data_IF_379529412158
#
_entry.id   IF_379529412158
#
_cell.length_a   1.000
_cell.length_b   1.000
_cell.length_c   1.000
_cell.angle_alpha   90.00
_cell.angle_beta   90.00
_cell.angle_gamma   90.00
#
_symmetry.space_group_name_H-M   'P 1'
#
loop_
_entity.id
_entity.type
_entity.pdbx_description
1 polymer ?
#
# COMPACT_ATOMS: atom_id res chain seq x y z
N UNK A 1 2.18 9.67 1.91
CA UNK A 1 3.36 8.32 1.32
C UNK A 1 3.17 6.69 1.93
N UNK A 2 2.43 7.15 3.38
CA UNK A 2 2.40 5.68 3.87
C UNK A 2 1.71 4.47 3.13
N UNK A 3 0.37 5.28 2.49
CA UNK A 3 -0.14 4.40 1.69
C UNK A 3 0.37 3.96 0.81
N UNK A 4 1.16 4.86 0.22
CA UNK A 4 2.25 4.39 -1.44
C UNK A 4 2.99 3.23 -0.78
N UNK A 5 3.80 3.39 0.16
CA UNK A 5 3.98 1.81 1.04
C UNK A 5 4.11 0.68 0.56
N UNK A 6 2.27 0.68 1.15
CA UNK A 6 1.65 -0.91 1.43
C UNK A 6 1.45 -1.29 0.08
N UNK A 7 1.33 -0.49 -1.23
CA UNK A 7 1.57 -1.24 -2.53
C UNK A 7 2.90 -1.86 -2.56
N UNK A 8 4.00 -1.53 -1.95
CA UNK A 8 4.68 -2.31 -2.23
C UNK A 8 5.44 -4.04 -1.83
N UNK A 9 3.81 -4.34 -1.11
CA UNK A 9 3.73 -5.23 -0.72
C UNK A 9 1.99 -5.82 -0.79
N UNK A 10 1.70 -5.37 -1.29
CA UNK A 10 0.55 -5.95 -2.28
C UNK A 10 -0.41 -4.81 -3.08
N UNK A 11 -0.36 -5.89 -4.11
CA UNK A 11 -0.47 -4.75 -5.45
C UNK A 11 -2.39 -4.17 -5.80
N UNK A 12 -3.12 -5.18 -4.79
CA UNK A 12 -4.07 -4.15 -4.96
C UNK A 12 -4.77 -4.85 -3.22
N UNK A 13 -5.21 -3.67 -2.73
CA UNK A 13 -5.50 -3.71 -1.20
C UNK A 13 -7.44 -2.61 -1.37
N UNK A 14 -7.99 -3.58 0.13
CA UNK A 14 -8.84 -2.39 0.09
C UNK A 14 -9.38 -1.37 1.18
N UNK A 15 -9.70 -0.77 0.59
CA UNK A 15 -9.69 0.73 1.66
C UNK A 15 -10.05 0.31 2.98
N UNK A 16 -10.41 -0.65 3.62
CA UNK A 16 -10.71 -0.95 5.13
C UNK A 16 -9.54 -1.30 5.25
N UNK A 17 -8.42 -2.57 4.68
CA UNK A 17 -6.81 -2.69 5.03
C UNK A 17 -6.50 -1.37 5.07
N UNK A 18 -6.39 -0.31 4.09
CA UNK A 18 -5.32 0.56 4.01
C UNK A 18 -5.51 1.50 5.10
N UNK A 19 -6.62 2.08 5.97
CA UNK A 19 -7.39 2.00 6.91
C UNK A 19 -6.58 1.80 8.02
N UNK A 20 -7.21 0.60 8.45
CA UNK A 20 -6.46 -0.36 9.25
C UNK A 20 -4.69 -0.28 9.89
N UNK A 21 -4.03 -0.36 8.24
CA UNK A 21 -2.43 -0.49 8.34
C UNK A 21 -1.81 0.48 8.60
N UNK A 22 -2.56 2.04 7.80
CA UNK A 22 -1.88 2.93 8.11
C UNK A 22 -2.53 3.68 9.50
N UNK A 23 -3.61 3.19 10.18
CA UNK A 23 -3.87 3.70 11.72
C UNK A 23 -4.27 5.70 11.43
N UNK A 24 -4.62 5.73 10.39
CA UNK A 24 -5.16 7.32 10.09
C UNK A 24 -6.52 7.22 10.40
N UNK A 25 -6.71 8.63 11.49
CA UNK A 25 -7.89 8.80 11.84
C UNK A 25 -9.16 9.03 10.27
N UNK A 26 -10.12 8.52 9.88
CA UNK A 26 -10.77 8.36 8.80
C UNK A 26 -11.15 10.03 8.38
N UNK A 27 -10.93 10.67 8.63
CA UNK A 27 -11.81 12.10 7.91
C UNK A 27 -10.29 12.36 7.15
N UNK A 28 -9.09 12.17 7.56
CA UNK A 28 -7.39 12.06 6.86
C UNK A 28 -7.55 11.52 6.35
N UNK A 29 -7.64 10.11 6.21
CA UNK A 29 -7.45 9.29 5.12
C UNK A 29 -8.12 9.14 4.44
N UNK A 30 -9.61 9.67 4.29
CA UNK A 30 -10.39 10.04 3.33
C UNK A 30 -9.69 10.54 2.37
N UNK A 31 -9.47 11.97 2.99
CA UNK A 31 -8.75 13.06 2.30
C UNK A 31 -7.41 12.93 1.71
N UNK A 32 -6.93 11.74 1.68
CA UNK A 32 -5.65 11.72 1.47
C UNK A 32 -5.90 10.89 0.22
N UNK A 33 -7.05 9.70 -0.02
CA UNK A 33 -7.51 8.88 -0.80
C UNK A 33 -7.83 9.57 -1.37
N UNK A 34 -8.67 9.94 -1.33
CA UNK A 34 -9.51 11.14 -2.24
C UNK A 34 -8.28 12.35 -3.38
N UNK A 35 -7.51 12.60 -2.34
CA UNK A 35 -6.27 13.07 -3.37
C UNK A 35 -5.43 12.65 -4.18
N UNK A 36 -4.85 11.39 -3.82
CA UNK A 36 -4.39 10.32 -4.81
C UNK A 36 -5.05 9.95 -5.39
N UNK A 37 -6.12 9.66 -5.99
CA UNK A 37 -7.29 8.78 -6.94
C UNK A 37 -7.97 10.70 -7.49
N UNK A 38 -7.79 11.26 -7.37
CA UNK A 38 -7.86 12.35 -8.19
C UNK A 38 -6.68 12.82 -9.19
N UNK A 39 -5.17 12.47 -8.48
CA UNK A 39 -4.12 12.63 -9.15
C UNK A 39 -3.44 11.87 -9.83
N UNK A 40 -4.51 10.27 -9.77
CA UNK A 40 -4.20 9.08 -10.83
C UNK A 40 -3.33 8.54 -10.19
N UNK A 41 -2.77 8.94 -8.93
CA UNK A 41 -1.54 8.12 -8.39
C UNK A 41 -1.96 6.55 -7.98
N UNK A 42 -3.48 6.36 -7.29
CA UNK A 42 -4.16 5.12 -7.28
C UNK A 42 -5.71 5.10 -8.75
N UNK A 43 -5.50 3.81 -8.70
CA UNK A 43 -7.27 3.56 -9.26
C UNK A 43 -7.62 2.78 -8.68
N UNK A 44 -9.23 3.31 -8.09
CA UNK A 44 -10.26 2.47 -8.00
C UNK A 44 -11.26 1.17 -8.69
N UNK A 45 -11.18 0.41 -8.27
CA UNK A 45 -11.32 -0.94 -10.05
C UNK A 45 -13.13 -1.19 -10.20
N UNK A 46 -13.60 -0.40 -8.81
CA UNK A 46 -15.20 -0.44 -9.25
C UNK A 46 -15.63 1.06 -9.41
N UNK A 47 -14.94 2.69 -9.80
CA UNK A 47 -15.23 3.36 -9.60
C UNK A 47 -14.58 3.43 -11.50
N UNK A 48 -16.27 3.30 -12.18
CA UNK A 48 -15.77 3.90 -13.67
C UNK A 48 -15.15 5.75 -13.58
N UNK A 49 -14.35 6.39 -14.69
CA UNK A 49 -13.90 7.61 -14.38
C UNK A 49 -14.27 8.67 -14.61
N UNK A 50 -15.46 8.23 -15.30
CA UNK A 50 -16.43 9.29 -15.10
C UNK A 50 -17.66 9.93 -14.22
N UNK A 51 -17.82 8.76 -13.23
CA UNK A 51 -18.37 8.83 -11.49
C UNK A 51 -17.24 9.23 -10.39
N UNK A 52 -15.82 8.94 -10.66
CA UNK A 52 -14.85 9.16 -9.70
C UNK A 52 -15.48 10.71 -9.43
N UNK A 53 -15.08 11.97 -10.06
CA UNK A 53 -15.53 13.61 -9.69
C UNK A 53 -17.03 13.35 -8.92
N UNK A 54 -17.85 12.86 -9.10
CA UNK A 54 -18.96 13.25 -8.09
C UNK A 54 -18.62 12.56 -6.95
N UNK A 55 -18.08 11.26 -6.91
CA UNK A 55 -17.99 10.87 -5.64
C UNK A 55 -17.16 10.90 -4.74
N UNK A 56 -15.43 11.53 -5.36
CA UNK A 56 -14.84 11.82 -4.54
C UNK A 56 -15.12 13.80 -3.86
N UNK A 57 -16.22 13.64 -4.67
CA UNK A 57 -16.84 15.65 -3.82
C UNK A 57 -17.95 15.36 -2.81
N UNK A 58 -18.24 13.95 -2.62
CA UNK A 58 -19.10 13.57 -1.33
C UNK A 58 -18.31 13.00 -0.12
N UNK A 59 -17.02 12.72 -0.81
CA UNK A 59 -16.15 11.74 -0.14
C UNK A 59 -16.72 10.16 0.14
N UNK A 60 -17.85 10.03 -0.67
CA UNK A 60 -18.67 8.76 -0.88
C UNK A 60 -17.38 7.39 -1.23
N UNK A 61 -16.14 7.57 -0.76
CA UNK A 61 -15.66 6.48 -0.36
C UNK A 61 -16.58 4.62 0.13
N UNK A 62 -16.59 4.01 -0.54
CA UNK A 62 -16.80 2.63 0.43
C UNK A 62 -15.53 2.06 1.33
N UNK A 63 -15.55 1.46 2.00
CA UNK A 63 -14.10 0.59 2.79
C UNK A 63 -13.91 -0.62 2.08
N UNK A 64 -14.81 -1.24 1.48
CA UNK A 64 -14.80 -2.08 0.21
C UNK A 64 -14.22 -2.43 -0.77
N UNK A 65 -13.71 -0.95 -1.51
CA UNK A 65 -13.76 -0.84 -2.69
C UNK A 65 -12.05 -1.27 -3.10
N UNK A 66 -11.72 -1.93 -4.01
CA UNK A 66 -10.47 -2.22 -4.21
C UNK A 66 -9.65 -1.49 -4.95
N UNK A 67 -8.76 -0.58 -4.33
CA UNK A 67 -7.27 0.42 -4.91
C UNK A 67 -6.68 -0.07 -5.20
N UNK A 68 -5.53 0.08 -6.14
CA UNK A 68 -4.51 0.01 -6.67
C UNK A 68 -3.45 1.05 -7.12
N UNK A 69 -2.33 0.57 -7.56
CA UNK A 69 -1.18 1.57 -7.93
C UNK A 69 -1.97 1.81 -9.78
N UNK A 70 -2.23 3.00 -10.12
CA UNK A 70 -1.96 3.24 -11.35
C UNK A 70 -0.94 2.51 -12.29
N UNK A 71 -1.60 1.60 -13.51
CA UNK A 71 0.06 1.68 -14.56
C UNK A 71 0.96 2.63 -15.01
N UNK A 72 0.67 3.91 -15.01
CA UNK A 72 1.91 4.81 -15.52
C UNK A 72 2.84 4.66 -14.25
N UNK A 73 2.23 3.74 -12.87
CA UNK A 73 3.07 4.57 -11.88
C UNK A 73 3.77 3.25 -11.29
N UNK A 74 3.16 2.21 -11.76
CA UNK A 74 3.62 0.77 -11.00
C UNK A 74 5.11 0.70 -11.41
N UNK A 75 5.47 0.95 -12.68
CA UNK A 75 6.85 0.74 -12.20
C UNK A 75 7.84 1.89 -11.55
N UNK A 76 7.59 2.56 -11.29
CA UNK A 76 8.03 3.47 -10.20
C UNK A 76 8.21 2.83 -9.00
N UNK A 77 7.43 2.27 -8.79
CA UNK A 77 7.12 1.22 -6.94
C UNK A 77 7.62 -0.16 -7.57
N UNK A 78 7.75 -1.02 -8.46
CA UNK A 78 8.15 -1.78 -8.98
C UNK A 78 10.17 -1.55 -8.30
N UNK A 79 10.60 -0.75 -9.12
CA UNK A 79 11.94 0.24 -8.95
C UNK A 79 12.81 -0.15 -7.28
N UNK A 80 11.61 0.65 -6.17
CA UNK A 80 11.72 1.02 -5.24
C UNK A 80 12.07 -0.23 -4.36
N UNK A 81 10.93 -1.55 -4.89
CA UNK A 81 10.72 -3.17 -4.15
C UNK A 81 12.20 -3.52 -4.62
N UNK A 82 12.37 -3.55 -5.50
CA UNK A 82 13.69 -4.51 -6.23
C UNK A 82 14.82 -3.94 -5.49
N UNK A 83 15.06 -2.34 -5.08
CA UNK A 83 16.45 -1.91 -4.59
C UNK A 83 16.26 -2.00 -2.77
N UNK A 84 15.07 -2.51 -2.43
CA UNK A 84 14.65 -2.91 -1.10
C UNK A 84 15.35 -4.12 -0.62
N UNK A 85 15.19 -5.17 -1.95
CA UNK A 85 15.43 -6.39 -1.53
C UNK A 85 16.83 -6.82 -1.96
N UNK A 86 17.31 -5.74 -2.90
CA UNK A 86 18.79 -5.96 -2.50
C UNK A 86 19.68 -5.17 -1.49
N UNK A 87 19.27 -4.53 -1.10
CA UNK A 87 19.96 -3.47 0.60
C UNK A 87 19.41 -4.91 1.71
N UNK A 88 18.43 -5.59 1.68
CA UNK A 88 18.44 -6.20 2.43
C UNK A 88 18.80 -7.51 2.08
N UNK A 89 19.53 -8.10 1.10
CA UNK A 89 20.53 -8.94 0.92
C UNK A 89 21.98 -8.54 1.26
N UNK A 90 22.03 -7.12 1.07
CA UNK A 90 23.74 -6.78 1.08
C UNK A 90 23.61 -6.30 3.11
N UNK A 91 22.53 -6.25 3.70
CA UNK A 91 22.53 -5.97 4.73
C UNK A 91 22.92 -7.28 5.35
N UNK A 92 21.97 -8.74 4.82
CA UNK A 92 21.36 -9.88 5.93
C UNK A 92 23.05 -10.84 5.50
N UNK A 93 23.78 -10.26 4.62
CA UNK A 93 25.28 -10.57 4.06
C UNK A 93 26.17 -10.15 5.46
N UNK A 94 26.27 -8.89 5.25
CA UNK A 94 26.90 -8.24 6.35
C UNK A 94 26.85 -8.57 7.77
N UNK A 95 25.16 -8.62 8.32
CA UNK A 95 25.19 -8.82 9.22
C UNK A 95 24.58 -10.27 9.70
N UNK A 96 25.56 -11.06 10.85
CA UNK A 96 25.03 -12.74 10.83
C UNK A 96 24.76 -12.65 12.02
N UNK A 97 23.53 -12.78 12.41
CA UNK A 97 22.59 -13.09 13.58
C UNK A 97 23.37 -13.22 14.75
N UNK A 98 23.84 -13.25 15.82
CA UNK A 98 24.61 -13.65 16.94
C UNK A 98 23.51 -14.48 17.28
N UNK A 99 23.46 -15.78 17.11
CA UNK A 99 22.73 -16.75 17.62
C UNK A 99 22.67 -16.96 18.92
N UNK A 100 22.16 -16.12 19.70
CA UNK A 100 21.21 -15.80 21.12
C UNK A 100 20.08 -14.53 21.74
N UNK A 101 19.83 -13.37 20.68
CA UNK A 101 18.50 -13.01 20.34
C UNK A 101 17.55 -13.29 19.56
N UNK A 102 16.82 -13.54 20.44
CA UNK A 102 15.04 -13.39 19.63
C UNK A 102 14.75 -15.03 19.55
N UNK A 103 14.14 -15.74 20.44
CA UNK A 103 12.98 -16.19 20.24
C UNK A 103 12.27 -14.74 19.47
N UNK A 104 12.01 -15.22 18.35
CA UNK A 104 10.71 -14.86 17.69
C UNK A 104 10.05 -15.95 17.10
N UNK A 105 9.49 -16.43 17.72
CA UNK A 105 8.37 -17.61 17.02
C UNK A 105 7.68 -17.17 15.29
N UNK A 106 8.45 -17.14 14.30
CA UNK A 106 8.13 -17.11 13.13
C UNK A 106 6.99 -18.51 13.07
N UNK A 107 5.92 -18.27 13.20
CA UNK A 107 5.04 -19.27 12.14
C UNK A 107 4.93 -18.99 11.27
N UNK A 108 5.56 -19.80 10.57
CA UNK A 108 5.36 -19.39 8.84
C UNK A 108 4.68 -20.69 8.63
N UNK A 109 3.15 -20.42 8.51
CA UNK A 109 2.16 -21.45 7.90
C UNK A 109 2.53 -21.20 5.94
N UNK A 110 2.80 -22.39 5.33
CA UNK A 110 3.29 -22.85 4.58
C UNK A 110 2.26 -23.03 3.64
N UNK A 111 1.53 -22.71 2.97
CA UNK A 111 1.07 -23.42 1.37
C UNK A 111 0.69 -22.41 0.54
#
# INVERSE_FOLDING_TARGET
>A
MAISLLFNKCSQCTVEIIQDETQLKTDLFLLILCSLLKSKLITCSEISHDKLNEDLNETNIKMNYHIQIADDFKRLFDINHVLMQEVRQQLSSRFKPKISAIEVNFYFDSN
#
